data_IF_734612488945
#
_entry.id   IF_734612488945
#
_cell.length_a   1.000
_cell.length_b   1.000
_cell.length_c   1.000
_cell.angle_alpha   90.00
_cell.angle_beta   90.00
_cell.angle_gamma   90.00
#
_symmetry.space_group_name_H-M   'P 1'
#
loop_
_entity.id
_entity.type
_entity.pdbx_description
1 polymer ?
#
# COMPACT_ATOMS: atom_id res chain seq x y z
N UNK A 1 13.42 22.22 -82.60
CA UNK A 1 12.67 21.33 -81.64
C UNK A 1 13.58 21.31 -80.22
N UNK A 2 13.22 21.62 -79.15
CA UNK A 2 14.02 21.35 -77.45
C UNK A 2 13.39 20.54 -77.05
N UNK A 3 13.89 19.49 -76.90
CA UNK A 3 12.91 18.12 -75.97
C UNK A 3 12.88 18.82 -74.18
N UNK A 4 12.04 18.79 -74.06
CA UNK A 4 11.92 18.80 -72.58
C UNK A 4 12.52 18.05 -71.62
N UNK A 5 13.56 18.63 -70.75
CA UNK A 5 14.24 18.31 -69.99
C UNK A 5 13.50 17.02 -68.80
N UNK A 6 13.98 16.41 -69.02
CA UNK A 6 13.20 15.49 -67.71
C UNK A 6 12.99 15.90 -66.37
N UNK A 7 12.01 16.01 -65.88
CA UNK A 7 11.74 16.20 -64.32
C UNK A 7 13.46 16.09 -63.79
N UNK A 8 13.89 16.54 -62.09
CA UNK A 8 14.92 15.56 -61.56
C UNK A 8 13.74 14.62 -60.36
N UNK A 9 13.83 13.74 -60.24
CA UNK A 9 13.15 12.38 -59.79
C UNK A 9 12.90 12.97 -58.10
N UNK A 10 12.07 13.06 -57.54
CA UNK A 10 12.07 13.97 -56.16
C UNK A 10 13.20 13.42 -55.38
N UNK A 11 13.36 14.17 -54.15
CA UNK A 11 13.92 13.42 -53.28
C UNK A 11 13.44 12.77 -52.34
N UNK A 12 14.47 11.61 -52.13
CA UNK A 12 14.06 10.58 -51.34
C UNK A 12 13.33 10.70 -50.02
N UNK A 13 12.51 10.04 -49.75
CA UNK A 13 11.66 10.74 -48.40
C UNK A 13 12.48 10.60 -47.03
N UNK A 14 12.56 11.60 -46.08
CA UNK A 14 13.36 11.63 -44.97
C UNK A 14 12.61 10.29 -44.40
N UNK A 15 13.29 8.91 -44.09
CA UNK A 15 13.19 7.47 -43.10
C UNK A 15 11.77 8.20 -42.11
N UNK A 16 11.09 7.32 -41.66
CA UNK A 16 10.03 7.89 -40.94
C UNK A 16 10.33 7.78 -39.47
N UNK A 17 10.10 8.73 -38.44
CA UNK A 17 10.48 8.87 -37.06
C UNK A 17 10.24 7.53 -36.74
N UNK A 18 11.46 6.86 -35.67
CA UNK A 18 11.23 5.69 -34.96
C UNK A 18 9.92 5.92 -34.04
N UNK A 19 8.92 4.65 -34.16
CA UNK A 19 8.09 4.43 -33.40
C UNK A 19 8.78 4.13 -32.01
N UNK A 20 7.58 5.19 -31.27
CA UNK A 20 7.64 5.15 -30.18
C UNK A 20 7.66 4.20 -29.05
N UNK A 21 8.57 3.05 -28.06
CA UNK A 21 8.77 2.05 -27.70
C UNK A 21 7.16 1.64 -27.13
N UNK A 22 7.07 0.20 -27.28
CA UNK A 22 5.53 0.16 -26.84
C UNK A 22 5.58 0.06 -25.39
N UNK A 23 4.23 0.94 -25.22
CA UNK A 23 4.31 1.30 -23.44
C UNK A 23 4.40 -0.18 -22.70
N UNK A 24 5.37 -0.37 -21.57
CA UNK A 24 5.08 -1.32 -20.80
C UNK A 24 4.14 -2.46 -20.22
N UNK A 25 4.61 -3.36 -21.03
CA UNK A 25 3.15 -4.23 -20.58
C UNK A 25 3.01 -4.29 -19.21
N UNK A 26 1.80 -4.11 -18.50
CA UNK A 26 1.52 -4.52 -16.93
C UNK A 26 1.78 -5.75 -16.55
N UNK A 27 2.54 -5.80 -16.03
CA UNK A 27 3.19 -7.61 -15.27
C UNK A 27 2.37 -7.96 -14.27
N UNK A 28 1.60 -8.68 -14.85
CA UNK A 28 0.20 -9.66 -14.33
C UNK A 28 0.68 -10.24 -12.67
N UNK A 29 1.84 -10.23 -12.29
CA UNK A 29 2.55 -10.79 -11.31
C UNK A 29 2.49 -9.52 -10.16
N UNK A 30 2.85 -8.58 -10.51
CA UNK A 30 2.60 -6.75 -9.77
C UNK A 30 1.15 -6.74 -9.48
N UNK A 31 0.01 -6.54 -10.27
CA UNK A 31 -1.01 -6.60 -10.04
C UNK A 31 -1.43 -7.96 -9.31
N UNK A 32 -1.51 -8.72 -9.38
CA UNK A 32 -1.94 -9.89 -8.23
C UNK A 32 -1.09 -10.09 -6.82
N UNK A 33 0.17 -9.61 -6.68
CA UNK A 33 0.83 -9.52 -5.24
C UNK A 33 0.62 -8.22 -4.56
N UNK A 34 0.24 -6.92 -5.68
CA UNK A 34 -0.49 -6.25 -4.66
C UNK A 34 -1.72 -6.09 -4.66
N UNK A 35 -2.63 -6.92 -5.20
CA UNK A 35 -4.04 -6.75 -4.51
C UNK A 35 -4.15 -8.17 -3.59
N UNK A 36 -3.62 -9.10 -3.23
CA UNK A 36 -3.25 -10.29 -2.46
C UNK A 36 -2.74 -9.06 -1.13
N UNK A 37 -1.57 -8.47 -1.28
CA UNK A 37 -1.13 -7.52 -0.11
C UNK A 37 -2.32 -6.80 0.26
N UNK A 38 -3.07 -6.15 -0.16
CA UNK A 38 -4.26 -5.29 -0.11
C UNK A 38 -4.84 -5.88 0.82
N UNK A 39 -5.70 -7.13 -0.09
CA UNK A 39 -6.92 -8.21 0.46
C UNK A 39 -6.17 -8.13 2.36
N UNK A 40 -4.66 -8.52 2.59
CA UNK A 40 -4.42 -9.48 3.74
C UNK A 40 -4.25 -7.93 4.44
N UNK A 41 -3.77 -6.91 4.21
CA UNK A 41 -3.87 -5.38 5.10
C UNK A 41 -4.96 -5.40 5.39
N UNK A 42 -6.01 -5.59 5.01
CA UNK A 42 -7.85 -5.36 5.74
C UNK A 42 -8.27 -6.24 6.91
N UNK A 43 -7.67 -7.42 5.94
CA UNK A 43 -7.73 -8.64 6.88
C UNK A 43 -6.66 -8.17 8.48
N UNK A 44 -5.46 -7.60 8.28
CA UNK A 44 -4.49 -7.80 9.33
C UNK A 44 -5.16 -6.61 10.39
N UNK A 45 -5.73 -5.51 9.84
CA UNK A 45 -6.34 -4.17 10.49
C UNK A 45 -7.92 -4.91 10.63
N UNK A 46 -8.75 -5.01 10.50
CA UNK A 46 -9.56 -5.79 11.12
C UNK A 46 -9.32 -7.35 11.69
N UNK A 47 -8.74 -8.01 11.92
CA UNK A 47 -8.36 -9.08 12.75
C UNK A 47 -7.57 -8.14 14.41
N UNK A 48 -6.75 -6.88 13.84
CA UNK A 48 -6.35 -6.15 14.77
C UNK A 48 -7.11 -5.88 15.38
N UNK A 49 -8.47 -4.54 14.80
CA UNK A 49 -9.39 -3.76 15.60
C UNK A 49 -10.29 -4.37 16.57
N UNK A 50 -10.40 -5.97 16.30
CA UNK A 50 -10.96 -6.96 17.06
C UNK A 50 -10.56 -7.41 17.47
N UNK A 51 -9.60 -7.69 17.91
CA UNK A 51 -8.78 -8.07 19.12
C UNK A 51 -8.31 -6.84 19.77
N UNK A 52 -8.45 -5.75 19.54
CA UNK A 52 -8.43 -4.82 20.45
C UNK A 52 -9.66 -4.41 21.42
N UNK A 53 -10.68 -5.01 20.58
CA UNK A 53 -11.96 -4.29 21.25
C UNK A 53 -11.87 -5.40 22.59
N UNK A 54 -11.83 -6.68 21.96
CA UNK A 54 -11.77 -7.80 23.19
C UNK A 54 -10.81 -7.62 23.91
N UNK A 55 -9.56 -7.16 23.79
CA UNK A 55 -8.64 -6.92 24.83
C UNK A 55 -9.19 -5.61 26.21
N UNK A 56 -10.29 -4.35 25.02
CA UNK A 56 -10.40 -4.03 26.21
C UNK A 56 -11.76 -4.25 27.52
N UNK A 57 -12.67 -5.41 26.91
CA UNK A 57 -13.73 -6.49 27.71
C UNK A 57 -12.64 -6.89 28.93
N UNK A 58 -11.43 -6.91 28.91
CA UNK A 58 -11.09 -7.75 29.92
C UNK A 58 -10.47 -6.58 31.07
N UNK A 59 -10.36 -5.43 30.44
CA UNK A 59 -10.07 -4.26 32.05
C UNK A 59 -11.23 -4.24 32.88
N UNK A 60 -12.30 -4.79 33.02
CA UNK A 60 -13.07 -4.92 34.03
C UNK A 60 -12.50 -5.81 35.34
N UNK A 61 -11.46 -6.56 34.71
CA UNK A 61 -10.53 -7.55 35.58
C UNK A 61 -9.39 -6.83 36.52
N UNK A 62 -9.03 -5.76 36.09
CA UNK A 62 -8.02 -4.84 35.93
C UNK A 62 -7.89 -4.22 37.63
N UNK A 63 -6.62 -5.21 38.64
CA UNK A 63 -6.61 -4.82 40.03
C UNK A 63 -5.97 -3.33 39.89
N UNK A 64 -6.45 -2.36 40.97
CA UNK A 64 -6.26 -1.08 41.06
C UNK A 64 -4.86 -1.09 42.31
N UNK A 65 -3.82 -0.69 41.19
CA UNK A 65 -2.30 -0.63 41.77
C UNK A 65 -1.42 -0.92 41.12
N UNK A 66 -1.81 -2.08 40.46
CA UNK A 66 -0.74 -2.60 39.10
C UNK A 66 -1.05 -2.57 37.68
N UNK A 67 -2.65 -2.20 37.42
CA UNK A 67 -2.91 -2.26 35.94
C UNK A 67 -3.42 -0.95 35.76
N UNK A 68 -2.86 0.09 34.40
CA UNK A 68 -3.30 0.96 33.88
C UNK A 68 -4.70 1.11 33.16
N UNK A 69 -5.65 1.36 33.24
CA UNK A 69 -6.94 0.89 32.27
C UNK A 69 -6.76 2.14 31.49
N UNK A 70 -6.73 3.60 31.63
CA UNK A 70 -6.17 4.69 30.58
C UNK A 70 -5.23 4.19 30.16
N UNK A 71 -3.82 3.84 30.61
CA UNK A 71 -2.70 3.63 29.10
C UNK A 71 -3.48 2.01 28.08
N UNK A 72 -3.96 1.40 28.76
CA UNK A 72 -4.59 -0.19 27.70
C UNK A 72 -5.63 0.50 26.99
N UNK A 73 -5.88 1.29 27.12
CA UNK A 73 -7.11 2.23 26.28
C UNK A 73 -6.30 2.61 24.98
N UNK A 74 -5.61 3.77 25.77
CA UNK A 74 -4.88 4.91 25.09
C UNK A 74 -3.98 3.76 23.93
N UNK A 75 -3.19 2.51 24.27
CA UNK A 75 -2.29 1.63 23.14
C UNK A 75 -3.20 1.16 22.40
N UNK A 76 -4.41 0.68 22.71
CA UNK A 76 -5.49 -0.38 21.69
C UNK A 76 -5.65 0.50 21.24
N UNK A 77 -6.54 1.73 21.57
CA UNK A 77 -7.17 2.85 20.57
C UNK A 77 -6.00 3.42 19.29
N UNK A 78 -4.72 3.73 20.07
CA UNK A 78 -4.13 4.57 19.66
C UNK A 78 -3.64 3.35 18.14
N UNK A 79 -3.13 2.49 18.35
CA UNK A 79 -2.99 1.38 17.76
C UNK A 79 -3.54 1.24 16.67
N UNK A 80 -4.99 0.91 16.61
CA UNK A 80 -6.05 0.69 15.57
C UNK A 80 -6.07 2.22 14.70
N UNK A 81 -6.03 3.43 15.36
CA UNK A 81 -6.31 4.32 14.73
C UNK A 81 -4.61 4.75 13.76
N UNK A 82 -3.52 4.44 14.40
CA UNK A 82 -2.13 4.16 13.04
C UNK A 82 -2.07 3.56 12.34
N UNK A 83 -2.47 2.35 12.66
CA UNK A 83 -2.86 1.01 11.93
C UNK A 83 -3.72 1.93 10.49
N UNK A 84 -4.72 1.97 10.95
CA UNK A 84 -5.80 2.37 9.82
C UNK A 84 -5.95 3.74 8.96
N UNK A 85 -4.89 4.41 9.67
CA UNK A 85 -4.54 5.64 9.05
C UNK A 85 -3.42 5.12 8.08
N UNK A 86 -2.37 3.99 8.34
CA UNK A 86 -1.37 3.65 7.71
C UNK A 86 -1.62 2.60 6.78
N UNK A 87 -2.39 1.80 7.03
CA UNK A 87 -3.14 1.49 6.16
C UNK A 87 -4.24 1.87 5.01
N UNK A 88 -4.99 2.86 4.99
CA UNK A 88 -5.64 3.68 4.72
C UNK A 88 -4.86 4.52 3.06
N UNK A 89 -3.90 5.14 3.73
CA UNK A 89 -2.67 5.99 3.05
C UNK A 89 -1.76 4.76 2.25
N UNK A 90 -1.50 3.65 2.84
CA UNK A 90 -0.67 2.59 1.50
C UNK A 90 -1.79 1.86 0.49
N UNK A 91 -3.24 2.06 0.77
CA UNK A 91 -3.86 1.85 -0.19
C UNK A 91 -3.94 2.61 -1.04
N UNK A 92 -4.03 3.85 -1.10
CA UNK A 92 -4.50 4.85 -2.17
C UNK A 92 -3.44 4.77 -2.73
N UNK A 93 -2.25 4.38 -1.81
CA UNK A 93 -0.41 4.81 -2.91
C UNK A 93 -0.62 4.00 -3.87
N UNK A 94 -0.93 2.62 -3.46
CA UNK A 94 -0.91 1.47 -4.29
C UNK A 94 -1.41 1.58 -5.57
N UNK A 95 -3.08 2.30 -4.98
CA UNK A 95 -3.98 2.05 -5.99
C UNK A 95 -3.62 3.32 -7.05
N UNK A 96 -2.77 4.33 -6.71
CA UNK A 96 -2.51 5.37 -7.74
C UNK A 96 -0.96 5.06 -8.62
N UNK A 97 -0.36 4.32 -7.86
CA UNK A 97 0.90 3.59 -8.51
C UNK A 97 0.36 2.67 -9.65
N UNK A 98 -0.31 1.68 -9.40
CA UNK A 98 -1.01 0.76 -10.40
C UNK A 98 -1.73 1.88 -11.77
N UNK A 99 -2.60 2.39 -11.46
CA UNK A 99 -2.68 3.39 -12.45
C UNK A 99 -2.30 3.71 -13.07
N UNK A 100 -1.18 5.08 -12.54
CA UNK A 100 0.34 5.04 -13.10
C UNK A 100 1.11 4.32 -13.97
N UNK A 101 0.63 2.81 -14.16
CA UNK A 101 1.24 1.89 -14.12
C UNK A 101 2.71 1.66 -13.74
N UNK A 102 3.35 1.92 -12.93
CA UNK A 102 4.32 2.22 -12.08
C UNK A 102 4.09 1.06 -11.18
N UNK A 103 5.65 -0.35 -10.61
CA UNK A 103 5.66 -0.83 -9.99
C UNK A 103 4.45 -0.18 -8.17
N UNK A 104 3.64 -1.37 -7.69
CA UNK A 104 2.50 -1.09 -6.59
C UNK A 104 3.18 -1.99 -5.77
N UNK A 105 3.68 -3.05 -5.84
CA UNK A 105 3.71 -4.32 -4.83
C UNK A 105 4.96 -3.80 -3.83
N UNK A 106 6.34 -3.02 -3.80
CA UNK A 106 6.87 -2.73 -2.81
C UNK A 106 5.78 -1.95 -1.89
N UNK A 107 5.12 -1.03 -2.67
CA UNK A 107 4.21 -0.19 -1.26
C UNK A 107 3.36 -0.98 -0.94
N UNK A 108 2.76 -1.88 -1.35
CA UNK A 108 1.46 -2.93 -1.04
C UNK A 108 2.22 -4.06 -0.01
N UNK A 109 3.56 -4.41 -0.20
CA UNK A 109 3.87 -5.02 0.99
C UNK A 109 4.68 -4.09 1.82
N UNK A 110 5.02 -2.95 1.64
CA UNK A 110 5.82 -2.19 2.67
C UNK A 110 4.40 -1.83 3.92
N UNK A 111 3.17 -1.94 3.13
CA UNK A 111 2.29 -1.37 4.20
C UNK A 111 1.82 -2.24 4.96
N UNK A 112 1.78 -3.50 4.24
CA UNK A 112 1.41 -5.05 5.33
C UNK A 112 2.07 -4.90 6.42
N UNK A 113 3.58 -4.85 6.28
CA UNK A 113 4.52 -4.64 7.15
C UNK A 113 4.45 -3.88 8.38
N UNK A 114 4.77 -2.59 7.55
CA UNK A 114 4.05 -1.27 8.76
C UNK A 114 3.12 -1.48 9.50
N UNK A 115 1.75 -2.06 8.69
CA UNK A 115 0.57 -2.59 9.79
C UNK A 115 0.63 -3.84 11.35
N UNK A 116 1.11 -4.69 10.55
CA UNK A 116 1.55 -5.64 11.18
C UNK A 116 2.54 -5.19 12.39
N UNK A 117 3.88 -4.74 12.10
CA UNK A 117 4.62 -3.63 12.96
C UNK A 117 3.98 -3.27 14.32
N UNK A 118 3.06 -2.28 13.79
CA UNK A 118 2.23 -1.48 14.21
C UNK A 118 1.39 -1.91 15.18
N UNK A 119 0.67 -3.36 15.27
CA UNK A 119 -0.29 -3.95 15.82
C UNK A 119 1.31 -4.93 16.88
N UNK A 120 2.33 -4.89 16.54
CA UNK A 120 3.09 -6.19 17.28
C UNK A 120 3.66 -4.99 18.32
N UNK A 121 3.74 -3.84 18.42
CA UNK A 121 4.23 -2.47 19.37
C UNK A 121 3.13 -2.11 20.39
N UNK A 122 2.21 -2.01 19.45
CA UNK A 122 0.87 -1.62 20.17
C UNK A 122 0.34 -3.15 21.12
N UNK A 123 0.67 -4.30 21.24
CA UNK A 123 0.68 -5.18 21.79
C UNK A 123 1.27 -5.12 23.41
N UNK A 124 2.79 -4.96 22.57
CA UNK A 124 4.19 -4.62 23.55
C UNK A 124 3.27 -3.56 24.24
N UNK A 125 2.94 -2.59 24.01
CA UNK A 125 2.16 -1.29 24.72
C UNK A 125 1.63 -1.83 25.30
N UNK A 126 0.57 -2.56 25.13
CA UNK A 126 -0.90 -3.21 25.82
C UNK A 126 -0.18 -3.92 27.07
N UNK A 127 0.63 -5.22 26.76
CA UNK A 127 1.17 -6.07 27.81
C UNK A 127 1.53 -4.88 29.09
N UNK A 128 2.90 -3.95 28.43
CA UNK A 128 3.26 -3.46 29.46
C UNK A 128 2.58 -2.46 30.74
N UNK A 129 1.20 -2.16 30.08
CA UNK A 129 0.10 -1.14 30.88
C UNK A 129 -1.10 -2.06 31.79
N UNK A 130 -0.53 -3.44 31.50
CA UNK A 130 -1.76 -4.18 32.73
C UNK A 130 -0.59 -5.15 33.05
N UNK A 131 0.38 -4.71 33.09
CA UNK A 131 1.63 -5.45 33.88
C UNK A 131 1.97 -6.80 33.46
#
# INVERSE_FOLDING_TARGET
MAYPMPWPPPPPWPPPPPWPPPPPRRNAVDITVSILAMILTVLVCAAGAMMGLFSLAFLDHCPPGSCSAAGAVTAAVGTVAIAGLLGFTGMILTIVRLATRKPGWPFALGTLAGCVAVFVLGALAYTVAVG
#
